data_IF_420970278856
#
_entry.id   IF_420970278856
#
_cell.length_a   1.000
_cell.length_b   1.000
_cell.length_c   1.000
_cell.angle_alpha   90.00
_cell.angle_beta   90.00
_cell.angle_gamma   90.00
#
_symmetry.space_group_name_H-M   'P 1'
#
loop_
_entity.id
_entity.type
_entity.pdbx_description
1 polymer ?
#
# COMPACT_ATOMS: atom_id res chain seq x y z
N UNK A 1 27.85 10.31 1.32
CA UNK A 1 26.92 10.26 2.77
C UNK A 1 26.66 9.36 2.79
N UNK A 2 26.90 8.66 3.85
CA UNK A 2 26.67 6.80 4.29
C UNK A 2 25.49 6.79 4.20
N UNK A 3 24.97 5.50 4.16
CA UNK A 3 23.65 4.73 4.88
C UNK A 3 22.86 5.19 5.93
N UNK A 4 21.59 5.50 5.30
CA UNK A 4 20.41 6.00 6.55
C UNK A 4 19.91 3.96 7.04
N UNK A 5 19.80 4.06 8.50
CA UNK A 5 18.95 2.85 9.17
C UNK A 5 17.69 3.42 9.17
N UNK A 6 16.71 2.96 8.60
CA UNK A 6 15.27 3.83 8.84
C UNK A 6 14.66 2.77 9.37
N UNK A 7 13.85 2.76 10.96
CA UNK A 7 13.14 2.17 11.41
C UNK A 7 11.47 2.15 10.64
N UNK A 8 10.79 0.95 9.95
CA UNK A 8 10.00 1.09 9.28
C UNK A 8 8.77 -0.07 9.87
N UNK A 9 7.50 0.65 9.76
CA UNK A 9 6.31 -0.23 10.25
C UNK A 9 5.19 -0.26 9.45
N UNK A 10 4.97 -1.37 8.14
CA UNK A 10 4.24 -1.48 7.48
C UNK A 10 2.35 -2.05 8.10
N UNK A 11 1.60 -1.49 7.73
CA UNK A 11 0.48 -1.86 8.41
C UNK A 11 -0.27 -2.26 6.50
N UNK A 12 -1.35 -2.94 6.72
CA UNK A 12 -2.42 -2.92 5.12
C UNK A 12 -3.47 -2.49 6.26
N UNK A 13 -4.24 -2.06 5.58
CA UNK A 13 -5.82 -1.21 5.66
C UNK A 13 -6.78 -2.04 4.36
N UNK A 14 -7.48 -2.59 5.06
CA UNK A 14 -8.57 -3.29 4.04
C UNK A 14 -9.79 -2.08 3.71
N UNK A 15 -10.46 -2.00 2.52
CA UNK A 15 -11.53 -0.89 2.27
C UNK A 15 -12.93 -1.39 3.06
N UNK A 16 -13.25 0.05 3.89
CA UNK A 16 -15.01 -0.65 4.30
C UNK A 16 -16.16 -1.47 3.66
N UNK A 17 -15.88 -1.60 2.48
CA UNK A 17 -16.96 -1.90 1.58
C UNK A 17 -18.07 -2.85 1.77
N UNK A 18 -17.29 -3.86 2.35
CA UNK A 18 -18.03 -5.12 3.24
C UNK A 18 -19.24 -5.19 4.77
N UNK A 19 -18.76 -4.23 5.21
CA UNK A 19 -19.08 -4.58 6.89
C UNK A 19 -20.72 -4.46 6.75
N UNK A 20 -21.39 -4.12 5.96
CA UNK A 20 -22.73 -5.01 5.57
C UNK A 20 -23.32 -5.94 6.35
N UNK A 21 -23.32 -7.74 6.25
CA UNK A 21 -23.32 -8.54 6.72
C UNK A 21 -22.66 -9.39 8.14
N UNK A 22 -22.20 -8.10 8.52
CA UNK A 22 -21.73 -8.59 10.45
C UNK A 22 -22.45 -8.19 11.23
N UNK A 23 -23.62 -8.58 11.79
CA UNK A 23 -24.50 -9.06 12.86
C UNK A 23 -23.93 -8.83 14.12
N UNK A 24 -22.45 -8.39 14.46
CA UNK A 24 -21.79 -8.49 15.56
C UNK A 24 -21.23 -6.89 15.80
N UNK A 25 -21.42 -6.05 16.43
CA UNK A 25 -20.93 -5.16 17.36
C UNK A 25 -19.52 -4.12 16.49
N UNK A 26 -19.54 -3.38 16.22
CA UNK A 26 -18.88 -2.50 16.11
C UNK A 26 -17.25 -2.25 16.38
N UNK A 27 -16.77 -3.25 15.42
CA UNK A 27 -15.08 -3.51 14.99
C UNK A 27 -14.72 -2.63 13.83
N UNK A 28 -14.15 -1.61 13.78
CA UNK A 28 -13.52 -1.15 12.91
C UNK A 28 -12.54 -1.59 12.29
N UNK A 29 -11.87 -2.25 11.06
CA UNK A 29 -10.78 -2.96 10.49
C UNK A 29 -9.57 -2.49 11.29
N UNK A 30 -9.16 -3.53 12.22
CA UNK A 30 -7.50 -3.12 12.79
C UNK A 30 -6.98 -3.12 11.72
N UNK A 31 -5.93 -2.22 11.38
CA UNK A 31 -4.74 -2.35 10.56
C UNK A 31 -3.76 -3.55 10.73
N UNK A 32 -3.58 -4.03 9.96
CA UNK A 32 -3.38 -5.31 9.99
C UNK A 32 -1.81 -5.12 9.94
N UNK A 33 -0.43 -5.59 10.87
CA UNK A 33 0.62 -5.11 10.74
C UNK A 33 1.25 -6.05 10.09
N UNK A 34 1.73 -5.91 8.71
CA UNK A 34 2.95 -6.87 7.80
C UNK A 34 4.32 -6.74 8.19
N UNK A 35 5.07 -5.81 8.55
CA UNK A 35 6.21 -5.42 9.24
C UNK A 35 6.96 -4.88 9.98
N UNK A 36 8.03 -4.83 10.63
CA UNK A 36 8.43 -4.03 11.95
C UNK A 36 9.88 -4.67 11.91
N UNK A 37 10.72 -3.76 11.45
CA UNK A 37 12.19 -4.06 10.94
C UNK A 37 12.59 -2.43 10.27
N UNK A 38 14.20 -2.44 10.77
CA UNK A 38 15.37 -1.61 9.89
C UNK A 38 15.47 -1.74 8.49
N UNK A 39 15.93 -0.59 7.68
CA UNK A 39 15.71 -1.08 6.26
C UNK A 39 17.17 0.04 6.08
N UNK A 40 17.89 -0.39 5.50
CA UNK A 40 18.96 0.83 5.41
C UNK A 40 18.80 1.09 3.59
N UNK A 41 18.55 2.98 3.94
CA UNK A 41 17.91 3.31 3.19
C UNK A 41 19.42 4.39 2.34
N UNK A 42 19.64 4.63 1.17
CA UNK A 42 20.59 5.18 0.15
C UNK A 42 20.49 6.82 0.45
N UNK A 43 21.32 7.50 1.36
CA UNK A 43 21.28 8.62 1.94
C UNK A 43 21.17 9.94 0.86
N UNK A 44 21.35 9.66 -0.66
CA UNK A 44 21.17 10.14 -1.74
C UNK A 44 19.42 10.34 -2.28
N UNK A 45 19.04 9.48 -1.57
CA UNK A 45 17.20 9.44 -1.91
C UNK A 45 16.50 10.12 -1.57
N UNK A 46 15.46 11.07 -2.48
CA UNK A 46 14.62 11.90 -2.09
C UNK A 46 13.87 11.59 -0.92
N UNK A 47 13.22 13.12 -0.24
CA UNK A 47 12.68 12.19 0.84
C UNK A 47 11.06 12.19 0.66
N UNK A 48 10.55 12.18 -0.81
CA UNK A 48 9.53 11.95 -0.92
C UNK A 48 9.34 10.30 -1.36
N UNK A 49 10.72 10.09 -1.80
CA UNK A 49 10.88 8.69 -2.18
C UNK A 49 11.00 8.04 -1.54
N UNK A 50 10.67 7.96 -0.31
CA UNK A 50 11.61 7.33 1.15
C UNK A 50 10.47 5.95 1.12
N UNK A 51 9.01 6.21 0.90
CA UNK A 51 7.97 5.64 1.17
C UNK A 51 8.21 4.33 -0.09
N UNK A 52 8.22 4.54 -1.11
CA UNK A 52 8.29 3.90 -2.18
C UNK A 52 9.91 2.72 -2.44
N UNK A 53 10.87 3.40 -1.90
CA UNK A 53 12.19 2.64 -1.97
C UNK A 53 12.35 1.64 -0.93
N UNK A 54 12.12 2.11 0.42
CA UNK A 54 11.89 1.55 1.84
C UNK A 54 10.82 0.15 1.17
N UNK A 55 10.05 0.31 0.73
CA UNK A 55 8.95 -0.68 0.23
C UNK A 55 9.55 -1.76 -0.69
N UNK A 56 10.19 -1.44 -1.86
CA UNK A 56 11.33 -2.19 -2.45
C UNK A 56 12.09 -2.89 -1.89
N UNK A 57 12.70 -1.90 -0.72
CA UNK A 57 14.14 -2.91 -0.43
C UNK A 57 13.12 -3.78 0.81
N UNK A 58 12.48 -3.65 1.35
CA UNK A 58 11.72 -4.80 2.03
C UNK A 58 10.60 -5.87 1.34
N UNK A 59 10.87 -5.69 -0.29
CA UNK A 59 10.59 -6.80 -1.11
C UNK A 59 9.32 -6.96 -1.27
N UNK A 60 8.37 -5.58 -1.12
CA UNK A 60 7.10 -5.43 -1.61
C UNK A 60 7.07 -5.33 -2.99
N UNK A 61 5.87 -5.81 -3.77
CA UNK A 61 6.12 -5.21 -5.22
C UNK A 61 5.66 -3.96 -5.58
N UNK A 62 5.86 -3.68 -6.95
CA UNK A 62 6.26 -2.30 -6.98
C UNK A 62 4.68 -1.50 -7.15
N UNK A 63 3.49 -2.17 -7.76
CA UNK A 63 2.44 -2.16 -7.75
C UNK A 63 1.24 -1.67 -6.29
N UNK A 64 2.11 -1.73 -5.09
CA UNK A 64 1.63 -1.27 -4.11
C UNK A 64 1.86 -0.02 -3.62
N UNK A 65 3.07 0.66 -3.73
CA UNK A 65 3.39 1.88 -4.01
C UNK A 65 2.24 2.94 -3.87
N UNK A 66 1.77 2.75 -5.36
CA UNK A 66 0.65 3.91 -5.58
C UNK A 66 -0.32 4.30 -4.40
N UNK A 67 -1.04 2.64 -3.79
CA UNK A 67 -1.64 2.71 -2.94
C UNK A 67 -1.25 2.60 -1.27
N UNK A 68 0.40 3.01 -1.39
CA UNK A 68 0.32 3.44 0.03
C UNK A 68 0.62 4.80 0.53
N UNK A 69 0.34 5.07 1.79
CA UNK A 69 0.93 6.48 2.71
C UNK A 69 1.63 6.26 3.64
N UNK A 70 2.92 7.29 3.53
CA UNK A 70 3.96 6.97 4.67
C UNK A 70 3.54 8.27 5.78
N UNK A 71 3.93 7.82 7.00
CA UNK A 71 3.63 8.71 8.15
C UNK A 71 5.61 8.90 9.00
N UNK A 72 5.70 9.82 9.37
CA UNK A 72 6.79 9.89 10.25
C UNK A 72 6.29 9.66 11.58
N UNK A 73 6.18 8.99 12.65
CA UNK A 73 6.41 8.74 14.10
C UNK A 73 7.91 9.15 15.29
N UNK A 74 7.41 9.72 15.31
CA UNK A 74 8.65 10.85 16.41
C UNK A 74 8.39 10.21 18.13
N UNK A 75 8.41 9.23 18.26
CA UNK A 75 8.37 8.71 19.82
C UNK A 75 6.93 8.58 19.83
N UNK A 76 6.49 9.34 20.78
CA UNK A 76 4.93 8.96 21.16
C UNK A 76 4.16 10.58 20.83
N UNK A 77 4.96 10.69 19.20
CA UNK A 77 3.77 12.40 19.27
C UNK A 77 2.86 11.15 17.98
N UNK A 78 1.97 11.91 17.19
CA UNK A 78 0.78 11.64 16.34
C UNK A 78 1.87 12.01 15.43
N UNK A 79 1.37 10.60 14.03
CA UNK A 79 2.14 10.26 13.10
C UNK A 79 2.20 11.73 12.47
N UNK A 80 2.93 12.30 11.60
CA UNK A 80 3.34 13.32 11.09
C UNK A 80 3.21 12.88 9.12
N UNK A 81 2.03 13.51 8.85
CA UNK A 81 2.44 13.01 7.00
C UNK A 81 3.31 13.56 6.34
N UNK A 82 4.22 12.74 5.33
CA UNK A 82 4.97 13.24 4.74
C UNK A 82 5.08 14.37 3.99
N UNK A 83 4.62 14.86 3.35
CA UNK A 83 3.80 16.29 3.21
C UNK A 83 4.69 17.49 4.56
N UNK A 84 4.07 17.56 5.63
CA UNK A 84 4.70 18.00 6.68
C UNK A 84 5.64 17.62 7.31
N UNK A 85 6.45 16.73 6.68
CA UNK A 85 7.96 16.80 7.76
C UNK A 85 9.34 17.37 6.67
N UNK A 86 9.05 17.58 4.90
CA UNK A 86 9.60 18.53 4.51
C UNK A 86 8.97 19.16 3.67
N UNK A 87 9.58 20.62 3.66
CA UNK A 87 8.33 21.85 2.77
C UNK A 87 9.21 21.49 1.28
N UNK A 88 10.33 20.86 1.10
CA UNK A 88 10.82 20.83 -0.26
C UNK A 88 10.93 19.67 -0.60
N UNK A 89 10.68 19.01 -1.86
CA UNK A 89 10.78 18.10 -2.51
C UNK A 89 12.16 17.39 -2.29
N UNK A 90 13.25 18.12 -2.95
CA UNK A 90 14.39 17.57 -3.02
C UNK A 90 15.14 17.32 -1.93
N UNK A 91 14.44 17.79 -0.58
CA UNK A 91 15.71 17.13 0.28
C UNK A 91 15.86 15.68 0.60
N UNK A 92 16.76 15.41 0.86
CA UNK A 92 17.52 14.02 0.65
C UNK A 92 17.05 13.19 2.13
N UNK A 93 16.60 11.85 2.07
CA UNK A 93 16.82 11.13 3.54
C UNK A 93 17.48 11.57 4.32
N UNK A 94 18.80 11.73 4.20
CA UNK A 94 19.59 12.08 5.06
C UNK A 94 20.10 13.31 5.85
N UNK A 95 19.66 14.20 4.52
CA UNK A 95 18.90 15.65 5.55
C UNK A 95 18.13 15.76 6.52
N UNK A 96 17.11 14.21 6.45
CA UNK A 96 15.64 14.80 7.65
C UNK A 96 15.76 14.01 8.47
N UNK A 97 16.11 12.50 8.45
CA UNK A 97 16.24 11.61 8.96
C UNK A 97 17.69 11.05 9.88
N UNK A 98 18.68 11.31 9.22
CA UNK A 98 20.16 10.88 9.78
C UNK A 98 20.04 11.19 11.32
N UNK A 99 20.30 12.29 11.81
CA UNK A 99 19.98 12.80 13.36
C UNK A 99 18.24 12.26 13.97
N UNK A 100 17.61 11.66 13.51
CA UNK A 100 16.41 10.73 14.03
C UNK A 100 16.51 9.44 13.96
N UNK A 101 17.01 9.23 13.06
CA UNK A 101 16.78 7.40 13.00
C UNK A 101 16.69 6.64 13.81
N UNK A 102 17.50 7.00 15.40
CA UNK A 102 17.31 6.50 16.99
C UNK A 102 15.55 6.73 17.22
N UNK A 103 14.92 8.02 17.01
CA UNK A 103 13.59 8.14 17.56
C UNK A 103 12.65 8.29 16.46
N UNK A 104 12.79 7.87 15.91
CA UNK A 104 11.92 8.27 14.31
C UNK A 104 11.46 6.98 13.98
N UNK A 105 10.21 6.55 13.41
CA UNK A 105 9.68 5.24 12.68
C UNK A 105 8.89 6.00 11.46
N UNK A 106 9.21 5.53 10.22
CA UNK A 106 8.20 5.53 9.27
C UNK A 106 7.66 4.86 9.52
N UNK A 107 5.87 4.75 9.36
CA UNK A 107 4.59 3.65 9.26
C UNK A 107 4.23 4.31 7.89
N UNK A 108 3.72 3.17 7.17
CA UNK A 108 3.68 2.60 5.64
C UNK A 108 2.54 2.44 6.07
N UNK A 109 1.20 2.66 5.13
CA UNK A 109 0.58 2.11 5.20
C UNK A 109 -0.54 1.67 3.79
N UNK A 110 -0.34 0.47 3.52
CA UNK A 110 -1.18 -0.07 2.41
C UNK A 110 -2.38 -0.22 2.22
N UNK A 111 -3.22 0.58 1.55
CA UNK A 111 -4.74 0.46 1.44
C UNK A 111 -4.95 -0.79 -0.11
N UNK A 112 -5.12 -1.66 0.88
CA UNK A 112 -5.73 -2.96 -0.38
C UNK A 112 -7.18 -2.56 -0.51
N UNK A 113 -7.57 -2.54 -1.96
CA UNK A 113 -9.20 -2.68 -2.18
C UNK A 113 -9.01 -4.65 -1.98
N UNK A 114 -10.05 -5.10 -1.10
CA UNK A 114 -9.75 -6.12 -0.69
C UNK A 114 -10.56 -6.75 -1.73
N UNK A 115 -10.16 -8.01 -2.87
CA UNK A 115 -11.44 -8.75 -3.89
C UNK A 115 -12.22 -8.66 -2.94
N UNK A 116 -13.71 -8.86 -3.32
CA UNK A 116 -14.96 -8.68 -2.60
C UNK A 116 -14.57 -10.49 -2.24
N UNK A 117 -15.20 -10.77 -0.41
CA UNK A 117 -15.16 -12.10 -0.72
C UNK A 117 -16.03 -12.59 -1.59
N UNK A 118 -15.19 -14.10 -1.52
CA UNK A 118 -15.82 -15.48 -2.57
C UNK A 118 -17.60 -15.18 -1.95
N UNK A 119 -18.54 -14.46 -2.77
CA UNK A 119 -19.51 -14.80 -2.63
C UNK A 119 -20.42 -15.74 -3.52
N UNK A 120 -20.92 -16.87 -3.10
CA UNK A 120 -21.32 -17.93 -4.60
C UNK A 120 -21.53 -16.87 -5.56
N UNK A 121 -22.45 -15.69 -5.73
CA UNK A 121 -22.78 -14.58 -6.55
C UNK A 121 -21.46 -14.06 -7.64
N UNK A 122 -20.81 -14.02 -6.76
CA UNK A 122 -19.07 -13.67 -7.33
C UNK A 122 -18.38 -15.03 -7.92
N UNK A 123 -18.37 -15.71 -7.22
CA UNK A 123 -18.33 -17.33 -8.00
C UNK A 123 -19.02 -17.42 -9.59
N UNK A 124 -20.65 -17.16 -9.29
CA UNK A 124 -20.89 -17.69 -10.07
C UNK A 124 -20.78 -16.58 -11.46
N UNK A 125 -21.16 -15.57 -10.72
CA UNK A 125 -20.68 -14.40 -12.53
C UNK A 125 -19.34 -14.63 -12.99
N UNK A 126 -18.64 -14.80 -12.20
CA UNK A 126 -16.67 -14.95 -12.96
C UNK A 126 -16.98 -16.31 -13.29
N UNK A 127 -17.84 -17.37 -13.47
CA UNK A 127 -17.50 -18.64 -13.69
C UNK A 127 -18.36 -18.49 -15.14
N UNK A 128 -19.69 -17.82 -15.13
CA UNK A 128 -20.88 -17.30 -16.27
C UNK A 128 -19.70 -16.45 -17.23
N UNK A 129 -19.02 -15.68 -16.86
CA UNK A 129 -18.68 -14.64 -17.75
C UNK A 129 -17.41 -15.53 -18.39
N UNK A 130 -16.09 -16.65 -17.50
CA UNK A 130 -15.38 -17.52 -18.45
C UNK A 130 -16.10 -18.17 -19.34
N UNK A 131 -17.57 -18.83 -19.03
CA UNK A 131 -18.20 -19.74 -19.71
C UNK A 131 -18.78 -18.90 -21.37
N UNK A 132 -18.95 -17.52 -20.85
CA UNK A 132 -19.42 -16.26 -22.29
C UNK A 132 -18.69 -16.10 -22.71
N UNK A 133 -17.22 -15.74 -22.39
CA UNK A 133 -15.86 -15.29 -23.47
C UNK A 133 -16.01 -16.62 -24.08
N UNK A 134 -15.73 -17.78 -23.61
CA UNK A 134 -15.29 -19.24 -24.16
C UNK A 134 -16.12 -19.13 -25.69
N UNK A 135 -17.78 -19.34 -25.12
CA UNK A 135 -18.35 -19.73 -26.61
C UNK A 135 -18.59 -18.50 -27.52
N UNK A 136 -19.02 -17.35 -26.98
CA UNK A 136 -19.35 -15.97 -27.59
C UNK A 136 -17.91 -14.99 -27.98
N UNK A 137 -17.23 -15.86 -27.69
CA UNK A 137 -15.77 -14.57 -28.31
C UNK A 137 -15.81 -14.42 -29.14
N UNK A 138 -16.30 -14.81 -30.62
CA UNK A 138 -16.07 -14.42 -31.91
C UNK A 138 -17.22 -13.66 -32.22
N UNK A 139 -17.95 -13.34 -31.11
CA UNK A 139 -19.60 -12.96 -30.96
C UNK A 139 -18.99 -11.17 -30.82
N UNK A 140 -18.29 -11.33 -29.39
CA UNK A 140 -17.97 -10.74 -28.83
C UNK A 140 -16.67 -9.44 -29.59
N UNK A 141 -15.66 -10.23 -29.76
CA UNK A 141 -14.94 -9.65 -30.89
C UNK A 141 -15.51 -8.85 -32.19
N UNK A 142 -16.46 -9.54 -32.96
CA UNK A 142 -17.48 -9.16 -33.80
C UNK A 142 -18.26 -7.74 -33.90
N UNK A 143 -18.32 -7.66 -32.31
CA UNK A 143 -18.95 -6.07 -31.69
C UNK A 143 -18.60 -5.27 -31.24
N UNK A 144 -17.39 -5.57 -31.80
CA UNK A 144 -16.55 -4.61 -31.40
C UNK A 144 -16.12 -4.10 -29.53
N UNK A 145 -16.00 -5.39 -29.32
CA UNK A 145 -15.61 -5.36 -27.27
C UNK A 145 -14.12 -5.45 -27.42
N UNK A 146 -13.41 -4.64 -26.36
CA UNK A 146 -11.99 -4.80 -26.43
C UNK A 146 -11.55 -6.03 -25.28
N UNK A 147 -11.93 -6.99 -26.18
CA UNK A 147 -11.04 -8.33 -25.26
C UNK A 147 -9.39 -7.96 -25.03
N UNK A 148 -9.13 -8.29 -23.95
CA UNK A 148 -7.31 -7.88 -23.47
C UNK A 148 -6.42 -9.66 -24.24
N UNK A 149 -5.82 -9.14 -24.88
CA UNK A 149 -5.34 -10.33 -25.65
C UNK A 149 -4.40 -11.83 -24.29
#
# INVERSE_FOLDING_TARGET
KSPVPVHCIVETIHSIADTRISTIRDKWPEPQLEANTYVIIPATVPFQDLVGEALIRLGYPADLIPSARGSILVKNWRPLPMEKVANEPSRTVAEILAELTTVATLKIQIFRTRPPPPSPAAEVRDKLLRLLLLHSHALLVSAGCPLDE
#
